data_IF_527891268596
#
_entry.id   IF_527891268596
#
_cell.length_a   1.000
_cell.length_b   1.000
_cell.length_c   1.000
_cell.angle_alpha   90.00
_cell.angle_beta   90.00
_cell.angle_gamma   90.00
#
_symmetry.space_group_name_H-M   'P 1'
#
loop_
_entity.id
_entity.type
_entity.pdbx_description
1 polymer ?
#
# COMPACT_ATOMS: atom_id res chain seq x y z
N UNK A 1 -40.46 35.21 -44.09
CA UNK A 1 -39.94 33.59 -44.40
C UNK A 1 -38.74 33.66 -45.03
N UNK A 2 -38.40 32.33 -44.08
CA UNK A 2 -37.16 31.88 -44.58
C UNK A 2 -35.76 33.18 -45.21
N UNK A 3 -34.99 33.06 -43.92
CA UNK A 3 -33.12 32.77 -44.74
C UNK A 3 -32.79 32.09 -43.42
N UNK A 4 -32.00 30.83 -43.74
CA UNK A 4 -31.49 29.90 -42.90
C UNK A 4 -30.61 28.64 -43.72
N UNK A 5 -29.55 29.56 -43.27
CA UNK A 5 -28.22 28.07 -43.50
C UNK A 5 -26.97 28.84 -43.93
N UNK A 6 -25.78 28.52 -42.78
CA UNK A 6 -24.68 28.45 -42.71
C UNK A 6 -24.41 28.32 -41.90
N UNK A 7 -23.32 27.10 -41.09
CA UNK A 7 -23.00 26.87 -40.00
C UNK A 7 -22.51 24.92 -39.80
N UNK A 8 -22.21 24.09 -40.58
CA UNK A 8 -22.39 23.36 -39.95
C UNK A 8 -20.69 22.85 -41.06
N UNK A 9 -19.60 23.17 -40.71
CA UNK A 9 -18.59 22.49 -41.58
C UNK A 9 -17.36 22.93 -40.38
N UNK A 10 -17.35 22.67 -39.03
CA UNK A 10 -15.95 22.47 -37.88
C UNK A 10 -16.18 21.38 -37.17
N UNK A 11 -15.95 19.62 -37.26
CA UNK A 11 -16.06 19.34 -36.35
C UNK A 11 -14.91 17.62 -36.82
N UNK A 12 -14.98 18.14 -37.85
CA UNK A 12 -14.35 16.61 -38.17
C UNK A 12 -12.51 16.37 -38.05
N UNK A 13 -11.63 17.25 -37.80
CA UNK A 13 -10.46 17.39 -37.98
C UNK A 13 -9.49 16.63 -36.48
N UNK A 14 -10.40 16.95 -35.48
CA UNK A 14 -10.06 16.61 -34.51
C UNK A 14 -9.72 14.95 -33.99
N UNK A 15 -10.64 14.00 -34.76
CA UNK A 15 -10.86 12.52 -34.78
C UNK A 15 -9.85 12.10 -35.86
N UNK A 16 -9.59 12.61 -36.55
CA UNK A 16 -8.58 11.90 -37.55
C UNK A 16 -7.07 12.14 -37.30
N UNK A 17 -6.61 12.86 -36.25
CA UNK A 17 -5.63 13.18 -35.79
C UNK A 17 -4.70 12.38 -34.69
N UNK A 18 -6.00 12.01 -34.24
CA UNK A 18 -6.01 10.83 -32.96
C UNK A 18 -5.50 9.53 -33.30
N UNK A 19 -6.89 9.12 -34.06
CA UNK A 19 -6.68 7.95 -34.60
C UNK A 19 -5.02 6.92 -35.49
N UNK A 20 -4.72 8.12 -36.21
CA UNK A 20 -3.20 8.40 -37.20
C UNK A 20 -2.33 7.75 -36.51
N UNK A 21 -2.61 8.59 -34.95
CA UNK A 21 -1.23 8.74 -33.95
C UNK A 21 -0.71 7.45 -32.93
N UNK A 22 -2.04 6.73 -32.89
CA UNK A 22 -2.43 5.56 -32.50
C UNK A 22 -1.97 4.54 -33.43
N UNK A 23 -2.45 4.22 -34.57
CA UNK A 23 -2.04 3.35 -35.19
C UNK A 23 -0.74 3.24 -35.88
N UNK A 24 -0.04 4.66 -35.98
CA UNK A 24 1.46 4.75 -35.91
C UNK A 24 2.13 4.10 -34.89
N UNK A 25 2.27 4.22 -33.49
CA UNK A 25 2.62 3.18 -31.99
C UNK A 25 2.95 2.03 -32.29
N UNK A 26 1.27 1.21 -32.83
CA UNK A 26 1.10 0.18 -32.63
C UNK A 26 2.32 -0.52 -33.66
N UNK A 27 1.97 -0.15 -34.75
CA UNK A 27 3.40 -0.02 -35.73
C UNK A 27 3.90 -0.25 -36.02
N UNK A 28 5.11 0.49 -35.06
CA UNK A 28 6.24 0.79 -34.67
C UNK A 28 6.63 -0.29 -33.45
N UNK A 29 5.48 -0.15 -32.17
CA UNK A 29 5.89 -1.31 -31.56
C UNK A 29 6.44 -2.95 -31.63
N UNK A 30 5.01 -3.22 -32.85
CA UNK A 30 5.07 -4.53 -33.70
C UNK A 30 6.55 -4.72 -34.37
N UNK A 31 7.24 -3.43 -35.21
CA UNK A 31 8.47 -3.54 -36.02
C UNK A 31 9.60 -3.74 -35.53
N UNK A 32 9.81 -3.08 -33.73
CA UNK A 32 10.37 -3.35 -32.84
C UNK A 32 10.52 -4.34 -32.11
N UNK A 33 9.21 -5.62 -32.43
CA UNK A 33 9.35 -6.91 -31.53
C UNK A 33 8.84 -6.52 -30.14
N UNK A 34 8.43 -5.42 -29.89
CA UNK A 34 8.30 -5.45 -28.58
C UNK A 34 7.60 -6.09 -27.66
N UNK A 35 8.10 -6.45 -26.25
CA UNK A 35 7.71 -7.67 -25.35
C UNK A 35 7.71 -8.76 -26.11
N UNK A 36 8.55 -9.42 -26.90
CA UNK A 36 9.15 -10.45 -27.93
C UNK A 36 9.82 -11.17 -26.84
N UNK A 37 10.93 -11.01 -25.88
CA UNK A 37 12.00 -11.41 -25.51
C UNK A 37 11.37 -10.63 -23.82
N UNK A 38 10.57 -11.08 -22.95
CA UNK A 38 10.58 -10.80 -21.65
C UNK A 38 11.57 -10.85 -20.48
N UNK A 39 12.78 -11.81 -21.00
CA UNK A 39 13.57 -12.70 -20.28
C UNK A 39 14.77 -11.78 -19.85
N UNK A 40 14.49 -11.57 -18.26
CA UNK A 40 15.82 -11.63 -17.44
C UNK A 40 15.32 -12.04 -16.01
N UNK A 41 16.07 -12.97 -15.23
CA UNK A 41 15.40 -13.60 -14.09
C UNK A 41 15.79 -12.57 -13.22
N UNK A 42 15.35 -12.19 -11.99
CA UNK A 42 15.51 -11.31 -10.96
C UNK A 42 14.21 -11.40 -10.01
N UNK A 43 14.12 -10.69 -8.99
CA UNK A 43 13.56 -10.63 -7.80
C UNK A 43 11.92 -10.00 -8.13
N UNK A 44 11.83 -9.01 -9.11
CA UNK A 44 10.45 -8.55 -9.25
C UNK A 44 9.57 -9.16 -10.05
N UNK A 45 8.74 -8.27 -10.45
CA UNK A 45 7.72 -9.54 -11.02
C UNK A 45 8.15 -9.25 -12.89
N UNK A 46 7.50 -10.58 -13.22
CA UNK A 46 8.53 -10.76 -14.67
C UNK A 46 7.68 -9.77 -15.79
N UNK A 47 6.23 -9.77 -15.25
CA UNK A 47 5.14 -8.96 -15.75
C UNK A 47 4.22 -7.87 -14.86
N UNK A 48 3.57 -6.64 -15.69
CA UNK A 48 2.93 -6.11 -14.92
C UNK A 48 1.60 -5.43 -16.18
N UNK A 49 0.45 -5.82 -15.15
CA UNK A 49 -0.68 -5.96 -16.24
C UNK A 49 -0.57 -3.75 -16.28
N UNK A 50 -0.77 -4.14 -17.87
CA UNK A 50 -0.88 -2.67 -18.27
C UNK A 50 0.43 -1.82 -19.19
N UNK A 51 1.67 -2.94 -19.10
CA UNK A 51 3.04 -2.58 -19.69
C UNK A 51 3.08 -3.47 -20.18
N UNK A 52 3.88 -2.73 -21.27
CA UNK A 52 4.76 -4.04 -22.13
C UNK A 52 6.21 -4.27 -21.39
N UNK A 53 6.89 -5.45 -21.10
CA UNK A 53 8.30 -6.14 -20.56
C UNK A 53 8.79 -5.51 -22.30
N UNK A 54 10.21 -4.90 -22.08
CA UNK A 54 11.01 -4.79 -23.02
C UNK A 54 12.55 -5.00 -22.79
N UNK A 55 13.40 -6.08 -23.60
CA UNK A 55 14.64 -5.99 -23.25
C UNK A 55 15.45 -5.55 -24.06
N UNK A 56 16.68 -4.72 -23.77
CA UNK A 56 17.51 -3.63 -24.24
C UNK A 56 17.53 -3.41 -25.58
N UNK A 57 17.39 -4.38 -26.56
CA UNK A 57 17.25 -4.66 -27.93
C UNK A 57 15.71 -3.80 -28.31
N UNK A 58 15.23 -4.29 -27.82
CA UNK A 58 13.70 -3.85 -28.24
C UNK A 58 13.72 -2.01 -27.66
N UNK A 59 14.06 -1.60 -26.98
CA UNK A 59 13.69 -0.72 -26.04
C UNK A 59 14.57 0.27 -26.62
N UNK A 60 16.25 0.12 -27.34
CA UNK A 60 16.88 0.64 -28.48
C UNK A 60 15.75 1.23 -29.58
N UNK A 61 15.33 0.28 -30.09
CA UNK A 61 14.83 0.36 -31.56
C UNK A 61 13.04 1.10 -31.39
N UNK A 62 12.41 1.18 -29.93
CA UNK A 62 11.63 2.57 -30.01
C UNK A 62 12.10 3.55 -29.85
N UNK A 63 13.45 3.64 -29.07
CA UNK A 63 14.26 4.99 -28.95
C UNK A 63 14.20 5.51 -30.37
N UNK A 64 14.62 4.80 -31.24
CA UNK A 64 15.04 5.23 -32.60
C UNK A 64 13.77 5.49 -33.42
N UNK A 65 13.12 4.89 -33.31
CA UNK A 65 12.39 4.73 -34.24
C UNK A 65 11.04 6.34 -33.87
N UNK A 66 11.35 6.14 -32.31
CA UNK A 66 9.51 6.92 -31.93
C UNK A 66 10.68 8.47 -31.51
N UNK A 67 12.20 8.63 -31.31
CA UNK A 67 12.39 9.66 -31.03
C UNK A 67 11.77 10.65 -29.68
N UNK A 68 11.61 11.88 -30.13
CA UNK A 68 10.81 13.00 -28.97
C UNK A 68 9.86 12.64 -29.12
N UNK A 69 9.21 11.72 -29.83
CA UNK A 69 7.82 11.49 -29.26
C UNK A 69 7.79 10.53 -28.15
N UNK A 70 8.61 9.60 -28.12
CA UNK A 70 8.58 9.03 -26.43
C UNK A 70 9.53 9.69 -25.22
N UNK A 71 9.25 9.35 -24.40
CA UNK A 71 9.58 10.19 -23.00
C UNK A 71 10.17 8.73 -22.16
N UNK A 72 11.11 8.77 -21.92
CA UNK A 72 12.32 7.81 -21.14
C UNK A 72 12.16 8.62 -20.09
N UNK A 73 12.55 7.94 -18.85
CA UNK A 73 12.02 7.91 -17.54
C UNK A 73 13.04 6.83 -17.03
N UNK A 74 13.81 7.46 -16.30
CA UNK A 74 15.00 6.81 -15.29
C UNK A 74 14.55 7.17 -13.55
N UNK A 75 14.07 5.75 -13.15
CA UNK A 75 13.28 5.51 -11.61
C UNK A 75 14.39 6.17 -10.78
N UNK A 76 15.08 6.17 -11.03
CA UNK A 76 16.41 6.08 -10.05
C UNK A 76 17.59 7.50 -10.26
N UNK A 77 18.26 7.89 -9.52
CA UNK A 77 19.35 8.63 -9.34
C UNK A 77 21.04 8.10 -10.18
N UNK A 78 21.43 8.18 -11.53
CA UNK A 78 22.58 7.95 -12.04
C UNK A 78 22.79 8.91 -13.01
N UNK A 79 23.37 9.85 -13.10
CA UNK A 79 23.58 10.64 -14.00
C UNK A 79 24.86 10.10 -15.07
N UNK A 80 25.63 9.11 -14.70
CA UNK A 80 26.71 8.50 -15.28
C UNK A 80 26.27 7.55 -16.33
N UNK A 81 25.34 6.97 -16.16
CA UNK A 81 24.45 5.85 -16.89
C UNK A 81 23.33 6.04 -17.54
N UNK A 82 23.23 7.51 -18.05
CA UNK A 82 21.56 7.78 -18.41
C UNK A 82 21.61 7.30 -19.91
N UNK A 83 20.44 6.68 -20.42
CA UNK A 83 19.74 6.71 -21.72
C UNK A 83 19.88 7.91 -22.49
N UNK A 84 19.99 8.03 -23.72
CA UNK A 84 20.23 8.95 -24.54
C UNK A 84 18.76 9.85 -24.03
N UNK A 85 18.35 11.14 -23.71
CA UNK A 85 17.10 11.35 -23.86
C UNK A 85 16.03 11.74 -22.37
N UNK A 86 17.06 10.20 -21.70
CA UNK A 86 16.16 10.08 -20.34
C UNK A 86 16.53 11.72 -18.97
N UNK A 87 15.06 11.56 -18.43
CA UNK A 87 14.74 12.46 -17.74
C UNK A 87 14.92 11.58 -16.48
N UNK A 88 15.57 12.30 -15.45
CA UNK A 88 15.81 11.70 -14.29
C UNK A 88 14.34 11.91 -13.36
N UNK A 89 13.52 11.10 -12.71
CA UNK A 89 12.33 11.04 -12.06
C UNK A 89 12.39 9.82 -10.87
N UNK A 90 13.55 9.81 -10.00
CA UNK A 90 13.56 8.98 -9.03
C UNK A 90 12.63 8.95 -8.05
N UNK A 91 11.81 9.86 -7.44
CA UNK A 91 10.54 10.00 -6.85
C UNK A 91 9.89 8.90 -7.75
N UNK A 92 9.76 8.52 -8.61
CA UNK A 92 8.83 7.97 -9.41
C UNK A 92 9.09 6.20 -9.31
N UNK A 93 10.14 6.32 -8.25
CA UNK A 93 10.45 4.96 -8.33
C UNK A 93 10.31 4.79 -6.89
N UNK A 94 10.77 5.76 -5.87
CA UNK A 94 10.43 5.83 -4.60
C UNK A 94 9.46 4.53 -3.98
N UNK A 95 9.38 3.77 -2.66
CA UNK A 95 8.65 3.13 -2.18
C UNK A 95 8.34 3.94 -1.13
N UNK A 96 8.79 4.79 0.09
CA UNK A 96 8.80 5.62 0.74
C UNK A 96 7.98 6.84 0.78
N UNK A 97 7.12 7.29 -0.44
CA UNK A 97 6.39 8.47 -0.28
C UNK A 97 5.78 8.65 0.91
N UNK A 98 5.68 9.54 0.99
CA UNK A 98 4.60 10.02 2.25
C UNK A 98 4.04 11.20 1.63
N UNK A 99 2.89 11.36 2.48
CA UNK A 99 2.17 12.41 2.10
C UNK A 99 1.26 12.82 0.52
N UNK A 100 1.71 13.33 -0.14
CA UNK A 100 1.18 13.70 -1.22
C UNK A 100 2.44 13.39 -2.46
N UNK A 101 3.04 12.81 -2.11
CA UNK A 101 4.02 11.95 -2.78
C UNK A 101 3.56 11.64 -4.02
N UNK A 102 2.58 10.95 -4.14
CA UNK A 102 1.60 10.50 -4.92
C UNK A 102 1.18 11.01 -5.76
N UNK A 103 0.72 12.38 -5.63
CA UNK A 103 0.28 13.33 -6.61
C UNK A 103 1.33 13.81 -7.26
N UNK A 104 1.89 14.42 -6.58
CA UNK A 104 3.54 15.16 -7.51
C UNK A 104 4.21 14.12 -8.27
N UNK A 105 4.33 13.00 -8.41
CA UNK A 105 4.57 11.88 -9.17
C UNK A 105 3.82 12.11 -10.55
N UNK A 106 2.55 12.41 -10.15
CA UNK A 106 1.62 12.06 -10.99
C UNK A 106 1.89 13.31 -11.97
N UNK A 107 1.74 14.72 -11.49
CA UNK A 107 1.95 15.95 -11.83
C UNK A 107 3.61 15.75 -13.13
N UNK A 108 4.34 15.37 -12.40
CA UNK A 108 5.83 15.30 -12.85
C UNK A 108 5.70 14.12 -13.99
N UNK A 109 4.85 12.78 -14.29
CA UNK A 109 4.54 12.63 -15.15
C UNK A 109 3.52 13.21 -16.43
N UNK A 110 3.03 14.06 -16.09
CA UNK A 110 1.99 15.02 -16.70
C UNK A 110 2.95 16.16 -17.21
N UNK A 111 4.15 16.74 -16.64
CA UNK A 111 4.76 17.64 -17.04
C UNK A 111 6.06 17.03 -18.50
N UNK A 112 6.11 15.78 -18.18
CA UNK A 112 7.34 14.97 -19.00
C UNK A 112 6.47 14.57 -20.18
N UNK A 113 4.92 14.18 -20.19
CA UNK A 113 4.30 13.68 -21.70
C UNK A 113 3.58 15.00 -22.30
N UNK A 114 3.30 16.43 -21.36
CA UNK A 114 2.13 17.82 -21.77
C UNK A 114 0.79 17.07 -21.07
N UNK A 115 1.09 16.44 -20.27
CA UNK A 115 -0.79 16.03 -20.15
C UNK A 115 -0.95 14.86 -20.98
N UNK A 116 -0.38 14.32 -22.27
CA UNK A 116 -1.35 13.29 -22.70
C UNK A 116 -0.65 11.56 -22.28
N UNK A 117 -2.33 11.52 -22.01
CA UNK A 117 -2.04 10.16 -21.01
C UNK A 117 -1.63 8.61 -22.52
N UNK A 118 -1.64 9.10 -23.89
CA UNK A 118 -1.53 8.56 -25.19
C UNK A 118 0.38 8.44 -25.40
N UNK A 119 0.90 9.38 -24.81
CA UNK A 119 2.20 9.12 -24.88
C UNK A 119 3.05 8.30 -24.59
N UNK A 120 3.80 7.91 -25.41
CA UNK A 120 4.73 6.56 -25.22
C UNK A 120 5.83 6.75 -24.06
N UNK A 121 6.03 5.90 -22.68
CA UNK A 121 7.06 6.21 -21.81
C UNK A 121 7.43 4.75 -22.00
N UNK A 122 8.78 4.73 -22.11
CA UNK A 122 10.09 3.70 -21.76
C UNK A 122 10.75 4.35 -20.19
N UNK A 123 10.54 3.21 -19.25
CA UNK A 123 11.07 3.59 -17.92
C UNK A 123 11.70 2.50 -17.76
N UNK A 124 12.79 2.75 -16.83
CA UNK A 124 14.01 1.51 -16.98
C UNK A 124 14.92 1.93 -15.12
N UNK A 125 15.56 1.02 -14.89
CA UNK A 125 16.11 1.49 -13.66
C UNK A 125 17.63 0.98 -14.10
N UNK A 126 18.52 0.47 -12.87
CA UNK A 126 20.10 0.08 -12.40
C UNK A 126 20.33 -0.93 -13.28
N UNK A 127 19.35 -2.35 -12.81
CA UNK A 127 19.24 -3.75 -13.35
C UNK A 127 18.45 -4.31 -13.38
N UNK A 128 18.12 -5.47 -13.44
CA UNK A 128 16.65 -6.44 -13.50
C UNK A 128 16.62 -6.75 -12.13
N UNK A 129 16.83 -6.93 -11.10
CA UNK A 129 16.31 -6.51 -9.80
C UNK A 129 16.37 -5.49 -9.12
N UNK A 130 15.96 -4.02 -9.56
CA UNK A 130 16.07 -2.51 -9.08
C UNK A 130 14.53 -3.14 -8.94
N UNK A 131 13.93 -2.48 -7.94
CA UNK A 131 12.49 -2.49 -7.38
C UNK A 131 11.72 -1.29 -8.23
N UNK A 132 12.80 0.04 -8.56
CA UNK A 132 12.43 1.29 -8.61
C UNK A 132 11.52 1.63 -9.95
N UNK A 133 12.35 0.85 -11.43
CA UNK A 133 11.59 1.04 -12.38
C UNK A 133 10.02 -0.02 -12.41
N UNK A 134 9.92 -1.02 -12.06
CA UNK A 134 8.81 -1.44 -11.61
C UNK A 134 7.53 -0.66 -10.66
N UNK A 135 8.26 -0.01 -9.64
CA UNK A 135 7.07 0.86 -8.72
C UNK A 135 6.68 2.14 -10.04
N UNK A 136 7.69 2.75 -10.22
CA UNK A 136 7.48 3.47 -11.65
C UNK A 136 6.37 3.26 -12.95
N UNK A 137 6.64 2.25 -13.20
CA UNK A 137 5.46 1.79 -14.70
C UNK A 137 4.31 1.53 -13.80
N UNK A 138 4.07 0.78 -12.30
CA UNK A 138 2.82 1.03 -11.65
C UNK A 138 2.04 2.46 -11.48
N UNK A 139 2.56 3.03 -11.17
CA UNK A 139 2.56 4.77 -10.82
C UNK A 139 1.79 4.96 -12.19
N UNK A 140 2.90 4.85 -13.23
CA UNK A 140 2.47 5.15 -14.60
C UNK A 140 1.12 4.76 -15.09
N UNK A 141 0.76 3.18 -14.88
CA UNK A 141 -0.32 2.73 -14.70
C UNK A 141 -1.86 3.64 -14.10
N UNK A 142 -1.59 4.03 -12.38
CA UNK A 142 -2.06 4.41 -11.93
C UNK A 142 -2.83 5.47 -12.09
N UNK A 143 -1.59 6.44 -13.24
CA UNK A 143 -1.95 7.41 -13.48
C UNK A 143 -2.85 7.91 -14.34
N UNK A 144 -2.95 6.67 -15.85
CA UNK A 144 -3.81 6.76 -16.46
C UNK A 144 -3.16 6.14 -17.89
N UNK A 145 -2.12 5.85 -17.95
CA UNK A 145 -1.14 6.15 -19.16
C UNK A 145 -1.42 4.90 -20.25
N UNK A 146 -1.30 4.62 -20.66
CA UNK A 146 -1.90 3.62 -21.62
C UNK A 146 -0.68 2.97 -22.40
N UNK A 147 0.20 3.43 -22.64
CA UNK A 147 1.24 3.53 -23.29
C UNK A 147 2.67 3.01 -22.87
N UNK A 148 2.80 2.13 -22.25
CA UNK A 148 4.25 1.45 -21.01
C UNK A 148 5.00 0.95 -21.52
N UNK A 149 5.95 0.97 -22.04
CA UNK A 149 7.41 0.26 -21.92
C UNK A 149 8.24 0.30 -20.92
N UNK A 150 8.11 -1.15 -20.11
CA UNK A 150 9.32 -1.01 -19.28
C UNK A 150 10.48 -1.92 -19.67
N UNK A 151 11.68 -1.09 -19.51
CA UNK A 151 13.03 -1.76 -19.62
C UNK A 151 13.56 -2.55 -18.12
N UNK A 152 13.21 -4.00 -17.78
CA UNK A 152 13.60 -4.23 -16.34
C UNK A 152 15.42 -4.57 -16.78
N UNK A 153 15.84 -4.72 -17.59
CA UNK A 153 17.49 -5.32 -17.67
C UNK A 153 18.14 -3.54 -17.17
N UNK A 154 17.38 -2.53 -17.09
CA UNK A 154 18.34 -1.44 -16.91
C UNK A 154 19.59 -0.78 -17.97
N UNK A 155 20.09 0.25 -16.92
CA UNK A 155 21.49 0.97 -17.47
C UNK A 155 22.52 -0.48 -17.92
N UNK A 156 22.50 -1.41 -16.86
CA UNK A 156 23.43 -2.92 -17.21
C UNK A 156 22.49 -3.27 -18.61
N UNK A 157 21.48 -3.76 -19.02
CA UNK A 157 21.39 -4.33 -19.45
C UNK A 157 21.61 -3.57 -21.16
N UNK A 158 21.35 -2.19 -21.14
CA UNK A 158 21.64 -1.67 -22.05
C UNK A 158 23.27 -1.54 -22.09
N UNK A 159 24.24 -0.85 -21.15
CA UNK A 159 25.46 -1.29 -21.39
C UNK A 159 26.14 -2.46 -21.66
N UNK A 160 25.59 -3.87 -21.21
CA UNK A 160 25.79 -5.15 -21.80
C UNK A 160 25.55 -5.46 -23.49
N UNK A 161 24.32 -4.32 -24.05
CA UNK A 161 24.06 -4.46 -24.97
C UNK A 161 24.61 -3.89 -26.10
N UNK A 162 25.87 -3.12 -25.56
CA UNK A 162 27.20 -2.34 -26.25
C UNK A 162 26.47 -0.82 -26.63
N UNK A 163 24.93 -0.48 -26.34
CA UNK A 163 24.62 1.02 -26.43
C UNK A 163 25.35 1.56 -25.61
N UNK A 164 25.37 3.32 -26.90
CA UNK A 164 26.09 4.42 -25.79
C UNK A 164 24.82 4.80 -24.50
N UNK A 165 25.32 5.48 -23.63
CA UNK A 165 24.68 6.53 -22.91
C UNK A 165 25.01 7.72 -23.07
N UNK A 166 23.77 8.36 -23.00
CA UNK A 166 23.60 10.15 -23.52
C UNK A 166 24.45 11.28 -22.68
N UNK A 167 25.05 12.31 -23.04
CA UNK A 167 25.33 13.22 -22.34
C UNK A 167 23.78 14.32 -21.81
N UNK A 168 22.97 13.53 -20.71
CA UNK A 168 21.72 14.17 -20.77
C UNK A 168 21.23 15.04 -20.21
N UNK A 169 21.00 16.61 -20.52
CA UNK A 169 20.49 17.71 -19.26
C UNK A 169 19.81 18.03 -20.52
N UNK A 170 18.65 17.59 -21.10
CA UNK A 170 17.23 18.31 -21.35
C UNK A 170 16.04 18.04 -20.14
N UNK A 171 16.35 18.61 -18.69
CA UNK A 171 15.48 18.92 -18.03
C UNK A 171 15.00 20.05 -18.97
N UNK A 172 13.68 20.42 -19.15
CA UNK A 172 13.73 21.63 -19.23
C UNK A 172 14.07 22.68 -18.50
N UNK A 173 14.73 23.43 -19.34
CA UNK A 173 15.73 24.25 -18.48
C UNK A 173 15.45 24.64 -17.17
N UNK A 174 15.34 24.22 -15.54
CA UNK A 174 14.78 24.84 -14.46
C UNK A 174 15.33 26.31 -14.57
N UNK A 175 14.42 27.34 -14.64
CA UNK A 175 14.75 28.86 -14.80
C UNK A 175 15.69 28.95 -14.05
N UNK A 176 16.82 29.63 -13.91
CA UNK A 176 17.81 29.96 -13.00
C UNK A 176 17.12 30.46 -11.94
N UNK A 177 16.84 29.68 -10.39
CA UNK A 177 16.09 29.96 -9.64
C UNK A 177 16.62 31.37 -9.19
N UNK A 178 15.62 31.72 -9.81
CA UNK A 178 15.61 33.58 -9.02
C UNK A 178 14.97 33.97 -7.61
N UNK A 179 15.65 34.59 -7.17
CA UNK A 179 15.01 34.72 -5.47
C UNK A 179 13.54 34.51 -4.98
N UNK A 180 13.27 35.48 -6.14
CA UNK A 180 11.34 35.32 -6.59
C UNK A 180 10.73 34.07 -6.78
N UNK A 181 10.88 32.98 -7.32
CA UNK A 181 11.01 32.53 -7.71
C UNK A 181 10.92 31.06 -6.81
N UNK A 182 12.16 30.94 -5.81
CA UNK A 182 12.23 30.94 -4.61
C UNK A 182 11.36 30.39 -3.80
N UNK A 183 11.13 31.88 -3.17
CA UNK A 183 9.95 32.63 -2.37
C UNK A 183 8.35 31.88 -2.74
N UNK A 184 8.01 32.16 -4.01
CA UNK A 184 7.27 31.58 -4.71
C UNK A 184 6.90 30.05 -4.34
N UNK A 185 7.64 29.05 -4.77
CA UNK A 185 7.51 27.62 -4.90
C UNK A 185 7.28 27.28 -3.48
N UNK A 186 8.17 28.12 -2.43
CA UNK A 186 7.38 27.97 -0.66
C UNK A 186 6.66 28.30 -0.34
N UNK A 187 5.67 29.46 -0.89
CA UNK A 187 4.52 30.35 -0.75
C UNK A 187 3.44 29.58 -1.65
N UNK A 188 3.58 28.46 -2.15
CA UNK A 188 2.66 27.75 -3.57
C UNK A 188 1.32 27.41 -2.44
N UNK A 189 1.49 26.50 -1.26
CA UNK A 189 0.35 26.34 -1.11
C UNK A 189 -0.02 26.88 0.66
N UNK A 190 0.06 28.12 0.46
CA UNK A 190 -0.49 29.38 0.67
C UNK A 190 -1.28 30.16 0.00
N UNK A 191 -1.39 29.57 -1.38
CA UNK A 191 -2.48 30.45 -2.22
C UNK A 191 -3.23 29.41 -3.08
N UNK A 192 -2.71 28.40 -3.33
CA UNK A 192 -3.65 27.15 -3.91
C UNK A 192 -3.08 26.19 -2.88
N UNK A 193 -4.71 25.68 -2.61
CA UNK A 193 -4.47 23.82 -1.81
C UNK A 193 -5.29 23.15 -2.89
N UNK A 194 -4.44 22.06 -2.91
CA UNK A 194 -5.25 21.29 -3.99
C UNK A 194 -6.57 20.21 -3.19
N UNK A 195 -8.01 20.41 -3.99
CA UNK A 195 -9.26 20.26 -3.53
C UNK A 195 -8.95 18.95 -3.07
N UNK A 196 -8.25 17.40 -3.63
CA UNK A 196 -8.38 16.48 -3.40
C UNK A 196 -7.45 16.25 -2.23
N UNK A 197 -6.79 17.24 -0.99
CA UNK A 197 -5.98 16.67 0.05
C UNK A 197 -7.25 16.84 0.93
N UNK A 198 -8.00 18.23 0.28
CA UNK A 198 -9.10 18.55 1.72
C UNK A 198 -10.06 17.10 1.81
N UNK A 199 -10.46 16.86 0.21
CA UNK A 199 -11.53 15.69 0.15
C UNK A 199 -10.84 14.16 0.67
N UNK A 200 -9.51 14.21 0.83
CA UNK A 200 -9.17 12.72 1.22
C UNK A 200 -9.09 13.03 2.70
N UNK A 201 -8.53 14.32 3.55
CA UNK A 201 -8.30 14.45 4.88
C UNK A 201 -9.70 14.27 5.85
N UNK A 202 -10.86 15.03 4.42
CA UNK A 202 -12.26 14.65 5.07
C UNK A 202 -12.92 13.60 5.05
N UNK A 203 -12.44 11.93 3.90
CA UNK A 203 -13.08 11.05 4.10
C UNK A 203 -12.19 10.09 4.89
N UNK A 204 -11.03 10.43 5.60
CA UNK A 204 -10.43 9.77 6.44
C UNK A 204 -11.00 9.93 8.34
N UNK A 205 -11.86 11.28 7.94
CA UNK A 205 -11.95 11.36 9.51
C UNK A 205 -13.13 11.50 9.65
N UNK A 206 -14.08 10.77 11.00
CA UNK A 206 -15.57 11.53 11.30
C UNK A 206 -15.42 12.73 12.15
N UNK A 207 -14.57 13.77 12.18
CA UNK A 207 -14.54 15.19 12.33
C UNK A 207 -15.49 15.83 11.93
N UNK A 208 -15.84 16.94 12.73
CA UNK A 208 -16.32 18.20 11.80
C UNK A 208 -15.22 18.48 10.51
N UNK A 209 -15.72 19.34 10.18
CA UNK A 209 -15.26 20.37 9.00
C UNK A 209 -14.11 20.92 9.29
N UNK A 210 -14.31 21.66 10.50
CA UNK A 210 -13.34 22.90 10.89
C UNK A 210 -12.11 22.26 11.40
N UNK A 211 -12.82 20.90 12.11
CA UNK A 211 -11.84 20.20 13.21
C UNK A 211 -10.32 19.67 12.12
N UNK A 212 -10.73 19.47 10.90
CA UNK A 212 -9.76 18.48 10.00
C UNK A 212 -9.14 20.17 9.30
N UNK A 213 -9.38 21.24 8.62
CA UNK A 213 -9.05 22.04 8.22
C UNK A 213 -7.90 22.46 9.49
N UNK A 214 -8.68 22.72 10.83
CA UNK A 214 -7.59 23.30 11.96
C UNK A 214 -5.99 22.20 12.10
N UNK A 215 -6.31 21.19 12.02
CA UNK A 215 -5.62 20.14 12.20
C UNK A 215 -4.21 19.84 10.67
N UNK A 216 -5.33 20.51 9.56
CA UNK A 216 -4.56 20.83 8.30
C UNK A 216 -3.65 21.49 7.99
N UNK A 217 -3.92 22.93 9.03
CA UNK A 217 -3.02 24.54 8.74
C UNK A 217 -1.58 24.39 9.33
N UNK A 218 -1.18 23.97 10.57
CA UNK A 218 -0.04 23.74 11.17
C UNK A 218 1.15 23.12 10.10
N UNK A 219 1.26 21.83 9.88
CA UNK A 219 1.87 21.60 8.97
C UNK A 219 2.39 21.57 8.23
N UNK A 220 1.17 22.62 7.03
CA UNK A 220 1.35 23.36 5.60
C UNK A 220 2.30 24.56 5.95
N UNK A 221 1.84 24.78 7.17
CA UNK A 221 2.08 26.30 7.47
C UNK A 221 3.60 26.37 8.10
N UNK A 222 4.00 25.68 9.13
CA UNK A 222 5.62 25.14 9.74
C UNK A 222 6.32 25.13 8.10
N UNK A 223 5.88 24.25 7.03
CA UNK A 223 6.52 23.69 6.54
C UNK A 223 7.18 24.88 5.52
N UNK A 224 5.91 25.61 4.99
CA UNK A 224 6.24 26.86 4.36
C UNK A 224 7.60 28.34 5.05
N UNK A 225 7.26 28.59 6.40
CA UNK A 225 8.30 29.33 7.08
C UNK A 225 9.39 28.78 6.73
N UNK A 226 9.47 26.70 6.90
CA UNK A 226 10.79 26.30 7.39
C UNK A 226 11.61 26.57 5.82
N UNK A 227 10.61 26.47 5.09
CA UNK A 227 11.63 26.78 3.55
C UNK A 227 11.54 27.97 3.45
N UNK A 228 10.93 29.57 3.30
CA UNK A 228 10.99 30.55 3.30
C UNK A 228 12.44 30.74 4.51
N UNK A 229 12.65 30.46 5.62
CA UNK A 229 13.97 30.39 6.51
C UNK A 229 14.81 29.93 5.98
N UNK A 230 14.97 28.95 4.83
CA UNK A 230 16.30 28.40 4.14
C UNK A 230 16.63 29.62 2.99
N UNK A 231 15.16 29.94 2.15
CA UNK A 231 15.70 31.09 1.29
C UNK A 231 16.02 32.21 2.13
N UNK A 232 15.87 32.85 3.13
CA UNK A 232 16.50 33.89 3.86
C UNK A 232 18.10 33.85 3.83
N UNK A 233 18.26 32.09 4.09
CA UNK A 233 19.50 32.05 5.02
C UNK A 233 20.57 32.33 3.94
N UNK A 234 20.00 31.51 2.37
CA UNK A 234 21.07 31.58 1.21
C UNK A 234 21.06 32.99 0.41
N UNK A 235 19.93 33.68 0.53
CA UNK A 235 19.81 35.23 0.66
C UNK A 235 20.22 36.15 1.15
N UNK A 236 21.31 36.10 2.56
CA UNK A 236 21.54 36.94 3.71
C UNK A 236 21.56 38.26 3.48
N UNK A 237 22.42 38.28 1.98
CA UNK A 237 23.34 39.49 2.25
C UNK A 237 21.99 40.54 0.66
N UNK A 238 21.17 40.23 1.13
CA UNK A 238 19.93 40.70 -0.20
C UNK A 238 18.34 41.04 0.79
N UNK A 239 18.37 42.30 1.38
CA UNK A 239 17.58 42.98 1.77
C UNK A 239 16.15 42.87 1.39
N UNK A 240 15.98 42.98 0.27
CA UNK A 240 14.29 42.68 -0.21
C UNK A 240 13.80 41.07 -0.36
N UNK A 241 15.00 40.73 -0.34
CA UNK A 241 14.45 39.23 -0.12
C UNK A 241 14.47 38.65 1.20
N UNK A 242 14.62 39.21 2.32
CA UNK A 242 14.27 39.18 3.72
C UNK A 242 13.20 40.04 4.00
N UNK A 243 12.54 40.96 3.64
CA UNK A 243 11.19 42.08 3.53
C UNK A 243 10.33 40.95 3.24
N UNK A 244 10.51 40.28 1.75
CA UNK A 244 9.28 39.48 0.81
C UNK A 244 9.57 38.44 2.11
N UNK A 245 10.48 37.29 2.28
CA UNK A 245 10.33 36.43 2.82
C UNK A 245 9.70 36.16 4.76
N UNK A 246 9.88 37.34 5.08
CA UNK A 246 9.52 37.37 6.60
C UNK A 246 7.69 38.14 6.01
N UNK A 247 7.83 38.37 5.37
CA UNK A 247 6.18 39.06 5.18
C UNK A 247 5.52 37.88 4.93
N UNK A 248 5.94 36.66 3.86
CA UNK A 248 5.49 35.25 3.94
C UNK A 248 5.27 34.42 5.45
N UNK A 249 6.32 34.73 6.07
CA UNK A 249 6.60 33.78 6.93
C UNK A 249 5.15 34.40 8.18
N UNK A 250 5.45 36.08 8.10
CA UNK A 250 3.98 36.38 8.76
C UNK A 250 2.64 35.79 8.97
N UNK A 251 2.22 35.75 7.89
CA UNK A 251 1.24 35.07 7.41
C UNK A 251 0.59 33.72 7.34
N UNK A 252 2.04 33.01 6.97
CA UNK A 252 1.61 31.63 6.91
C UNK A 252 0.91 30.61 7.51
N UNK A 253 0.44 31.10 8.52
CA UNK A 253 -0.92 30.23 8.93
C UNK A 253 -2.29 30.57 8.29
N UNK A 254 -2.69 32.09 8.44
CA UNK A 254 -3.80 32.81 7.63
C UNK A 254 -4.00 32.33 6.22
N UNK A 255 -2.53 32.51 5.41
CA UNK A 255 -2.62 32.29 4.14
C UNK A 255 -2.94 30.85 3.59
N UNK A 256 -2.37 29.57 4.86
CA UNK A 256 -2.65 28.56 4.69
C UNK A 256 -4.44 28.06 4.91
N UNK A 257 -4.63 28.46 5.66
CA UNK A 257 -5.88 28.62 6.50
C UNK A 257 -7.28 28.69 5.52
N UNK A 258 -6.73 30.11 4.66
CA UNK A 258 -7.54 30.54 3.55
C UNK A 258 -7.46 29.76 1.87
N UNK A 259 -6.10 28.80 2.01
CA UNK A 259 -6.23 28.36 0.90
C UNK A 259 -6.62 27.01 1.57
N UNK A 260 -6.77 26.56 2.34
CA UNK A 260 -7.50 25.27 2.97
C UNK A 260 -9.23 25.39 3.01
N UNK A 261 -9.30 26.06 3.29
CA UNK A 261 -10.69 26.60 3.18
C UNK A 261 -11.47 27.01 2.14
N UNK A 262 -10.94 27.53 1.23
CA UNK A 262 -10.97 27.68 -0.33
C UNK A 262 -11.30 26.26 -0.92
N UNK A 263 -10.33 25.41 -0.92
CA UNK A 263 -10.25 23.93 -1.13
C UNK A 263 -11.40 23.05 -0.76
N UNK A 264 -11.79 23.27 0.33
CA UNK A 264 -12.80 22.64 1.15
C UNK A 264 -14.32 23.22 0.64
N UNK A 265 -14.54 24.53 0.02
CA UNK A 265 -15.58 24.88 -0.57
C UNK A 265 -15.78 24.24 -2.12
N UNK A 266 -14.64 24.53 -2.63
CA UNK A 266 -14.80 23.47 -3.77
C UNK A 266 -15.04 21.86 -3.82
N UNK A 267 -14.58 21.44 -2.36
CA UNK A 267 -15.26 19.86 -2.23
C UNK A 267 -16.88 20.04 -1.82
N UNK A 268 -17.23 20.80 -1.14
CA UNK A 268 -18.59 21.39 -0.84
C UNK A 268 -19.60 21.01 -1.70
N UNK A 269 -18.86 21.89 -2.81
CA UNK A 269 -19.51 22.59 -4.07
C UNK A 269 -19.73 21.19 -5.05
N UNK A 270 -18.74 20.42 -4.85
CA UNK A 270 -19.13 19.06 -5.83
C UNK A 270 -18.43 17.87 -4.81
N UNK A 271 -18.90 17.42 -3.93
CA UNK A 271 -18.30 16.03 -3.10
C UNK A 271 -18.65 14.45 -4.25
N UNK A 272 -19.78 14.62 -4.98
CA UNK A 272 -19.79 13.50 -6.13
C UNK A 272 -18.00 13.34 -7.00
N UNK A 273 -17.54 14.73 -7.53
CA UNK A 273 -16.20 14.42 -7.90
C UNK A 273 -15.44 13.65 -7.71
N UNK A 274 -15.25 13.69 -5.88
CA UNK A 274 -14.40 13.82 -4.98
C UNK A 274 -14.47 12.14 -4.35
N UNK A 275 -16.07 11.82 -4.11
CA UNK A 275 -15.63 10.58 -3.48
C UNK A 275 -16.73 9.37 -3.98
N UNK A 276 -17.62 9.28 -5.19
CA UNK A 276 -17.75 8.48 -5.66
C UNK A 276 -17.37 7.51 -6.37
N UNK A 277 -16.45 7.66 -6.61
CA UNK A 277 -15.04 6.72 -7.20
C UNK A 277 -14.39 5.31 -6.24
N UNK A 278 -14.12 5.94 -4.90
CA UNK A 278 -13.57 5.34 -4.02
C UNK A 278 -15.13 4.68 -3.31
N UNK A 279 -16.47 4.96 -3.25
CA UNK A 279 -17.97 4.70 -2.52
C UNK A 279 -18.12 3.46 -3.76
N UNK A 280 -17.94 3.71 -5.16
CA UNK A 280 -18.40 2.51 -5.96
C UNK A 280 -17.11 0.92 -5.83
N UNK A 281 -15.92 1.39 -5.32
CA UNK A 281 -15.10 0.29 -5.01
C UNK A 281 -15.42 -0.36 -3.64
N UNK A 282 -15.81 0.30 -2.80
CA UNK A 282 -16.13 -0.55 -1.60
C UNK A 282 -17.60 -0.89 -1.59
N UNK A 283 -17.06 -2.70 -1.56
CA UNK A 283 -18.24 -3.68 -1.44
C UNK A 283 -18.80 -3.73 -0.07
N UNK A 284 -20.26 -3.31 -0.06
CA UNK A 284 -20.88 -3.30 1.58
C UNK A 284 -20.98 -5.16 2.27
N UNK A 285 -21.51 -5.94 0.92
CA UNK A 285 -21.63 -7.24 1.09
C UNK A 285 -20.41 -8.00 1.77
N UNK A 286 -19.34 -7.71 0.60
CA UNK A 286 -17.95 -8.38 1.33
C UNK A 286 -17.27 -7.47 2.50
N UNK A 287 -18.06 -6.00 2.71
CA UNK A 287 -17.66 -5.83 3.95
C UNK A 287 -18.69 -6.30 5.41
N UNK A 288 -19.57 -6.38 4.81
CA UNK A 288 -20.25 -7.48 6.02
C UNK A 288 -20.02 -8.29 6.38
N UNK A 289 -19.66 -9.49 5.53
CA UNK A 289 -19.14 -10.56 5.60
C UNK A 289 -17.90 -10.53 6.36
N UNK A 290 -17.11 -9.67 5.90
CA UNK A 290 -15.69 -9.59 6.86
C UNK A 290 -15.99 -9.20 8.59
N UNK A 291 -17.11 -8.30 8.60
CA UNK A 291 -17.52 -8.18 10.13
C UNK A 291 -17.62 -9.26 10.91
N UNK A 292 -18.91 -10.14 10.24
CA UNK A 292 -19.85 -11.46 10.41
C UNK A 292 -18.29 -12.72 10.99
N UNK A 293 -17.19 -12.71 9.79
CA UNK A 293 -16.44 -13.44 10.04
C UNK A 293 -15.29 -12.99 11.11
N UNK A 294 -15.42 -11.57 11.46
CA UNK A 294 -14.51 -10.77 12.53
C UNK A 294 -15.73 -11.33 13.99
N UNK A 295 -16.60 -11.31 13.96
CA UNK A 295 -17.44 -11.75 15.34
C UNK A 295 -16.68 -13.43 15.64
N UNK A 296 -16.51 -13.73 14.53
CA UNK A 296 -16.91 -15.57 14.84
C UNK A 296 -15.33 -15.98 15.62
N UNK A 297 -14.24 -15.09 15.43
CA UNK A 297 -12.77 -15.08 15.59
C UNK A 297 -12.95 -15.16 17.05
N UNK A 298 -12.40 -16.67 17.66
CA UNK A 298 -11.87 -16.69 19.26
C UNK A 298 -10.38 -16.56 19.39
N UNK A 299 -10.01 -16.67 20.70
CA UNK A 299 -8.54 -17.59 20.79
C UNK A 299 -8.62 -18.62 20.97
N UNK A 300 -7.52 -18.74 21.27
CA UNK A 300 -7.84 -21.00 21.54
C UNK A 300 -8.08 -21.43 23.09
N UNK A 301 -8.09 -19.99 23.88
CA UNK A 301 -8.12 -19.88 25.19
C UNK A 301 -9.89 -20.37 25.69
N UNK A 302 -10.25 -18.75 24.14
CA UNK A 302 -11.55 -19.03 24.30
C UNK A 302 -12.61 -20.32 24.05
N UNK A 303 -11.53 -20.54 22.99
CA UNK A 303 -12.03 -22.25 22.28
C UNK A 303 -11.98 -23.30 23.01
N UNK A 304 -10.79 -23.98 23.82
CA UNK A 304 -10.76 -24.75 24.13
C UNK A 304 -11.01 -24.71 26.14
N UNK A 305 -10.62 -23.58 26.34
CA UNK A 305 -10.60 -23.20 27.86
C UNK A 305 -9.24 -23.16 28.17
N UNK A 306 -8.55 -22.70 29.44
CA UNK A 306 -7.27 -22.80 29.88
C UNK A 306 -6.67 -24.05 30.00
N UNK A 307 -5.77 -24.62 30.18
CA UNK A 307 -5.48 -25.71 30.66
C UNK A 307 -4.79 -25.85 31.85
N UNK A 308 -5.80 -26.52 33.15
CA UNK A 308 -5.39 -26.25 34.35
C UNK A 308 -5.81 -27.72 34.81
N UNK A 309 -5.49 -28.86 34.46
CA UNK A 309 -5.03 -30.32 35.25
C UNK A 309 -4.62 -30.50 36.14
N UNK A 310 -4.78 -30.53 37.54
CA UNK A 310 -3.55 -30.93 38.75
C UNK A 310 -3.24 -32.20 38.76
N UNK A 311 -2.22 -32.84 38.94
CA UNK A 311 -1.11 -34.15 38.93
C UNK A 311 -1.86 -34.31 39.96
N UNK A 312 -2.60 -35.81 40.77
CA UNK A 312 -2.72 -36.46 41.28
C UNK A 312 -1.51 -37.15 42.55
N UNK A 313 -1.39 -37.54 43.27
CA UNK A 313 -1.03 -37.92 44.33
C UNK A 313 -1.18 -39.68 44.26
N UNK A 314 -2.26 -39.98 44.08
CA UNK A 314 -3.09 -41.04 44.39
C UNK A 314 -3.54 -41.83 43.02
N UNK A 315 -3.70 -43.11 42.75
CA UNK A 315 -4.45 -44.02 41.59
C UNK A 315 -5.56 -43.83 41.38
N UNK A 316 -6.81 -42.83 41.66
CA UNK A 316 -7.80 -42.80 41.53
C UNK A 316 -8.44 -41.53 41.24
N UNK A 317 -7.56 -40.60 41.65
CA UNK A 317 -7.19 -39.32 41.06
C UNK A 317 -6.15 -39.45 39.71
N UNK A 318 -5.14 -40.19 39.29
CA UNK A 318 -4.93 -40.23 37.91
C UNK A 318 -5.87 -40.76 37.00
N UNK A 319 -6.51 -41.71 37.32
CA UNK A 319 -7.89 -41.91 36.56
C UNK A 319 -8.45 -40.40 36.00
N UNK A 320 -9.08 -39.99 37.31
CA UNK A 320 -9.88 -38.87 36.53
C UNK A 320 -9.38 -37.71 35.94
N UNK A 321 -7.98 -37.86 36.22
CA UNK A 321 -7.51 -36.86 35.46
C UNK A 321 -7.02 -36.82 34.16
N UNK A 322 -6.83 -38.21 33.59
CA UNK A 322 -6.31 -38.45 32.24
C UNK A 322 -7.82 -38.29 31.38
N UNK A 323 -8.99 -38.65 32.06
CA UNK A 323 -10.20 -38.51 31.80
C UNK A 323 -10.09 -37.36 30.87
N UNK A 324 -10.04 -36.63 32.27
CA UNK A 324 -9.84 -34.98 31.41
C UNK A 324 -8.91 -34.12 30.75
N UNK A 325 -7.89 -35.02 30.81
CA UNK A 325 -6.82 -34.61 29.65
C UNK A 325 -6.84 -34.91 28.28
N UNK A 326 -7.59 -36.28 28.20
CA UNK A 326 -8.07 -36.86 26.86
C UNK A 326 -9.47 -36.04 26.49
N UNK A 327 -10.17 -35.80 27.16
CA UNK A 327 -11.71 -34.78 26.80
C UNK A 327 -10.48 -33.34 26.11
N UNK A 328 -9.58 -32.54 27.26
CA UNK A 328 -8.75 -31.53 26.46
C UNK A 328 -8.35 -31.89 25.70
N UNK A 329 -7.35 -32.93 25.22
CA UNK A 329 -7.03 -33.03 23.84
C UNK A 329 -7.62 -33.02 22.39
N UNK A 330 -8.69 -33.73 22.54
CA UNK A 330 -9.82 -33.80 22.12
C UNK A 330 -10.23 -32.40 21.13
N UNK A 331 -10.71 -31.14 21.65
CA UNK A 331 -10.30 -29.93 21.56
C UNK A 331 -9.52 -29.25 21.14
N UNK A 332 -8.04 -29.68 21.33
CA UNK A 332 -6.79 -29.24 21.32
C UNK A 332 -6.69 -29.65 19.75
N UNK A 333 -7.05 -30.96 19.02
CA UNK A 333 -6.82 -31.78 18.05
C UNK A 333 -7.66 -31.29 16.80
N UNK A 334 -8.82 -30.85 17.16
CA UNK A 334 -9.85 -30.59 16.97
C UNK A 334 -9.98 -28.95 16.14
N UNK A 335 -8.86 -28.49 16.94
CA UNK A 335 -8.96 -26.85 16.47
C UNK A 335 -7.38 -26.50 16.37
N UNK A 336 -7.22 -27.04 14.77
CA UNK A 336 -5.79 -25.97 14.36
C UNK A 336 -5.59 -24.48 14.02
N UNK A 337 -4.80 -23.73 14.13
CA UNK A 337 -4.56 -22.19 14.14
C UNK A 337 -5.16 -21.87 12.46
N UNK A 338 -5.96 -21.33 12.59
CA UNK A 338 -6.73 -20.62 11.44
C UNK A 338 -5.66 -20.31 10.27
N UNK A 339 -6.01 -20.07 9.18
CA UNK A 339 -5.06 -20.05 8.23
C UNK A 339 -4.66 -18.69 8.04
N UNK A 340 -3.91 -17.59 7.47
CA UNK A 340 -3.68 -16.04 7.38
C UNK A 340 -4.37 -15.38 6.59
N UNK A 341 -5.44 -16.29 6.25
CA UNK A 341 -7.01 -15.81 5.17
C UNK A 341 -6.99 -14.13 5.38
N UNK A 342 -7.41 -13.55 6.65
CA UNK A 342 -8.18 -12.55 7.37
C UNK A 342 -6.72 -11.36 7.42
N UNK A 343 -5.78 -11.40 7.19
CA UNK A 343 -5.06 -10.15 6.83
C UNK A 343 -5.48 -9.46 5.25
N UNK A 344 -6.24 -10.22 4.50
CA UNK A 344 -6.61 -9.30 3.45
C UNK A 344 -7.76 -8.87 3.30
N UNK A 345 -8.35 -9.70 4.52
CA UNK A 345 -10.05 -8.63 5.09
C UNK A 345 -9.73 -7.53 5.68
N UNK A 346 -8.89 -7.42 6.72
CA UNK A 346 -8.61 -6.99 7.75
C UNK A 346 -7.72 -5.54 6.76
N UNK A 347 -6.95 -5.70 5.89
CA UNK A 347 -6.76 -4.50 4.80
C UNK A 347 -7.51 -3.69 3.89
N UNK A 348 -8.61 -4.53 3.19
CA UNK A 348 -9.49 -4.59 2.78
C UNK A 348 -11.14 -3.54 3.45
N UNK A 349 -10.91 -3.81 4.57
CA UNK A 349 -11.64 -2.94 5.48
C UNK A 349 -11.31 -1.70 6.00
N UNK A 350 -9.97 -2.00 6.33
CA UNK A 350 -9.29 -0.57 6.83
C UNK A 350 -9.34 0.09 5.56
N UNK A 351 -9.23 -0.15 4.46
CA UNK A 351 -8.95 0.83 3.60
C UNK A 351 -10.06 1.31 3.17
N UNK A 352 -11.24 0.38 3.26
CA UNK A 352 -12.76 0.91 3.06
C UNK A 352 -13.16 2.14 3.72
N UNK A 353 -12.75 1.85 5.84
CA UNK A 353 -13.20 2.49 6.69
C UNK A 353 -12.56 3.92 6.12
N UNK A 354 -10.74 3.99 6.07
CA UNK A 354 -10.08 5.54 5.84
C UNK A 354 -10.63 6.18 4.40
N UNK A 355 -10.95 5.20 3.60
CA UNK A 355 -11.76 5.79 2.49
C UNK A 355 -12.92 6.62 2.44
N UNK A 356 -13.67 6.19 3.52
CA UNK A 356 -15.12 6.44 3.13
C UNK A 356 -15.96 6.91 4.59
N UNK A 357 -15.08 6.94 5.73
CA UNK A 357 -15.89 7.05 7.29
C UNK A 357 -16.53 8.24 7.17
N UNK A 358 -15.74 9.31 7.09
CA UNK A 358 -16.18 10.74 6.92
C UNK A 358 -17.09 11.06 5.68
N UNK A 359 -17.30 10.44 4.81
CA UNK A 359 -18.36 10.59 3.31
C UNK A 359 -19.47 10.93 3.52
N UNK A 360 -19.93 10.13 4.90
CA UNK A 360 -21.58 10.63 5.07
C UNK A 360 -22.13 12.23 5.25
N UNK A 361 -21.03 12.99 5.81
CA UNK A 361 -21.41 14.24 5.88
C UNK A 361 -21.61 14.85 4.55
N UNK A 362 -21.50 14.14 3.95
CA UNK A 362 -22.13 14.64 2.05
C UNK A 362 -23.37 14.01 1.90
N UNK A 363 -23.65 12.99 2.23
CA UNK A 363 -24.91 12.17 1.94
C UNK A 363 -26.16 12.96 2.08
N UNK A 364 -27.12 12.87 1.35
CA UNK A 364 -28.36 13.34 1.18
C UNK A 364 -29.71 12.84 0.33
N UNK A 365 -30.94 12.59 1.05
CA UNK A 365 -32.19 11.90 0.96
C UNK A 365 -32.65 11.98 -0.22
N UNK A 366 -32.78 13.72 -1.18
CA UNK A 366 -33.58 13.57 -2.01
C UNK A 366 -32.94 15.00 -3.20
N UNK A 367 -33.55 14.41 -4.48
CA UNK A 367 -33.19 15.44 -5.30
C UNK A 367 -33.37 16.77 -5.48
N UNK A 368 -32.60 17.70 -5.31
CA UNK A 368 -32.24 18.97 -4.72
C UNK A 368 -31.21 19.97 -4.34
N UNK A 369 -30.44 19.00 -4.06
CA UNK A 369 -28.63 19.80 -3.94
C UNK A 369 -27.80 19.11 -5.56
N UNK A 370 -28.26 19.99 -6.35
CA UNK A 370 -26.66 19.59 -7.41
C UNK A 370 -25.51 19.13 -6.67
N UNK A 371 -25.20 18.08 -7.17
CA UNK A 371 -23.80 17.60 -6.21
C UNK A 371 -23.36 17.35 -5.11
N UNK A 372 -24.29 16.46 -4.36
CA UNK A 372 -24.23 16.16 -2.85
C UNK A 372 -24.15 14.28 -3.42
N UNK A 373 -24.03 13.50 -3.00
CA UNK A 373 -23.70 12.30 -2.45
C UNK A 373 -24.75 11.58 -1.93
N UNK A 374 -25.80 10.56 -2.99
CA UNK A 374 -26.85 10.01 -2.89
C UNK A 374 -26.67 9.07 -2.16
N UNK A 375 -28.82 8.90 -1.04
CA UNK A 375 -27.93 8.72 0.32
C UNK A 375 -27.66 6.89 -0.31
N UNK A 376 -28.47 6.31 -1.47
CA UNK A 376 -28.60 5.04 -1.52
C UNK A 376 -27.16 4.40 -2.21
N UNK A 377 -25.56 5.94 -2.28
CA UNK A 377 -25.09 4.99 -2.83
C UNK A 377 -24.19 4.79 -0.95
N UNK A 378 -24.42 5.80 0.02
CA UNK A 378 -23.80 5.87 1.36
C UNK A 378 -24.11 4.83 2.04
N UNK A 379 -25.52 4.77 2.67
CA UNK A 379 -26.39 4.19 3.67
C UNK A 379 -25.26 2.54 3.57
N UNK A 380 -25.49 1.83 2.27
CA UNK A 380 -25.07 0.45 2.62
C UNK A 380 -23.69 0.63 3.36
N UNK A 381 -22.89 0.91 3.02
CA UNK A 381 -21.15 1.41 4.25
C UNK A 381 -21.78 1.93 5.04
N UNK A 382 -22.46 3.06 5.46
CA UNK A 382 -22.55 3.22 6.81
C UNK A 382 -23.07 2.29 7.96
N UNK A 383 -23.64 1.45 7.36
CA UNK A 383 -24.25 0.36 8.46
C UNK A 383 -22.87 -0.63 8.92
N UNK A 384 -22.06 -0.74 7.89
CA UNK A 384 -20.77 -1.46 8.30
C UNK A 384 -19.38 -0.54 8.42
N UNK A 385 -19.47 0.37 8.00
CA UNK A 385 -18.00 1.53 8.60
C UNK A 385 -18.38 2.08 9.35
N UNK A 386 -18.60 1.18 10.87
CA UNK A 386 -18.86 2.04 12.46
C UNK A 386 -17.19 1.56 13.07
N UNK A 387 -16.82 3.07 14.04
CA UNK A 387 -15.79 2.88 14.82
C UNK A 387 -15.78 0.98 15.33
N UNK A 388 -17.11 0.94 16.22
CA UNK A 388 -17.03 -0.12 16.82
C UNK A 388 -17.00 -1.82 15.59
N UNK A 389 -17.17 -1.49 14.65
CA UNK A 389 -16.85 -2.82 13.21
C UNK A 389 -15.43 -2.79 13.01
N UNK A 390 -15.02 -1.86 13.22
CA UNK A 390 -13.46 -1.34 12.63
C UNK A 390 -12.74 -2.34 14.07
N UNK A 391 -12.76 -1.46 15.15
CA UNK A 391 -12.55 -2.22 16.47
C UNK A 391 -12.14 -3.47 16.19
N UNK A 392 -13.56 -3.86 15.94
CA UNK A 392 -13.65 -5.30 16.15
C UNK A 392 -13.32 -6.13 14.81
N UNK A 393 -12.72 -5.79 13.64
CA UNK A 393 -11.78 -6.64 12.95
C UNK A 393 -10.63 -6.58 12.79
N UNK A 394 -10.22 -5.58 13.21
CA UNK A 394 -8.84 -4.78 14.17
C UNK A 394 -8.39 -6.21 14.70
N UNK A 395 -8.87 -6.20 16.01
CA UNK A 395 -8.97 -6.90 17.62
C UNK A 395 -9.06 -8.53 16.34
N UNK A 396 -9.86 -8.66 15.83
CA UNK A 396 -10.01 -9.84 15.19
C UNK A 396 -8.59 -10.63 14.90
N UNK A 397 -7.45 -9.47 13.81
CA UNK A 397 -6.29 -9.95 13.47
C UNK A 397 -5.69 -10.65 15.04
N UNK A 398 -5.20 -9.54 16.01
CA UNK A 398 -4.67 -10.00 17.05
C UNK A 398 -5.60 -11.23 17.47
N UNK A 399 -6.76 -11.28 17.63
CA UNK A 399 -6.97 -12.86 18.31
C UNK A 399 -6.83 -14.30 17.30
N UNK A 400 -6.60 -13.90 16.54
CA UNK A 400 -5.84 -15.20 15.30
C UNK A 400 -4.63 -15.05 16.20
N UNK A 401 -3.71 -14.27 15.89
CA UNK A 401 -2.09 -14.24 16.36
C UNK A 401 -2.39 -15.02 17.59
N UNK A 402 -2.91 -14.48 18.82
CA UNK A 402 -3.13 -15.07 19.77
C UNK A 402 -3.99 -16.22 19.75
N UNK A 403 -4.67 -16.57 19.44
CA UNK A 403 -4.84 -18.17 19.01
C UNK A 403 -3.64 -18.89 18.98
N UNK A 404 -2.99 -18.85 17.72
CA UNK A 404 -1.60 -19.48 17.48
C UNK A 404 -0.67 -19.66 18.77
N UNK A 405 -0.24 -18.17 19.15
CA UNK A 405 0.28 -18.73 20.51
C UNK A 405 -0.23 -18.93 21.38
N UNK A 406 -1.30 -18.81 21.81
CA UNK A 406 -1.77 -20.13 23.19
C UNK A 406 -2.06 -21.17 22.90
N UNK A 407 -2.32 -21.57 21.91
CA UNK A 407 -2.15 -22.95 21.24
C UNK A 407 -0.52 -23.55 21.51
N UNK A 408 0.47 -22.80 21.16
CA UNK A 408 1.45 -23.61 21.35
C UNK A 408 2.03 -23.48 22.56
N UNK A 409 1.42 -22.39 23.47
CA UNK A 409 1.92 -22.09 24.82
C UNK A 409 0.93 -23.38 25.72
N UNK A 410 -0.20 -23.63 25.47
CA UNK A 410 -0.78 -25.23 26.08
C UNK A 410 -0.30 -26.48 25.49
N UNK A 411 0.10 -26.76 24.14
CA UNK A 411 0.94 -27.31 23.49
C UNK A 411 1.63 -27.73 24.56
N UNK A 412 2.67 -27.23 24.77
CA UNK A 412 3.82 -26.99 25.44
C UNK A 412 3.54 -27.85 27.30
N UNK A 413 3.05 -26.90 27.66
CA UNK A 413 2.14 -26.84 29.47
C UNK A 413 1.69 -28.92 29.18
N UNK A 414 1.01 -29.34 28.03
CA UNK A 414 0.52 -30.24 28.10
C UNK A 414 1.30 -31.67 28.06
N UNK A 415 2.46 -31.41 27.44
CA UNK A 415 3.88 -32.31 27.13
C UNK A 415 4.52 -32.23 28.54
N UNK A 416 4.66 -31.28 28.69
CA UNK A 416 5.18 -30.97 30.78
C UNK A 416 4.31 -31.59 31.89
N UNK A 417 2.74 -32.01 31.54
CA UNK A 417 2.15 -32.19 32.02
C UNK A 417 2.10 -33.87 32.14
N UNK A 418 2.20 -34.56 30.77
CA UNK A 418 2.45 -35.87 30.57
C UNK A 418 3.75 -36.12 31.04
N UNK A 419 4.68 -35.69 31.10
CA UNK A 419 6.01 -36.18 31.11
C UNK A 419 6.26 -36.14 32.79
N UNK A 420 5.44 -35.24 33.55
CA UNK A 420 5.67 -35.47 34.98
C UNK A 420 4.63 -36.75 35.65
N UNK A 421 3.43 -36.55 35.17
CA UNK A 421 2.41 -37.68 35.22
C UNK A 421 3.12 -39.45 35.33
N UNK A 422 4.07 -39.21 34.04
CA UNK A 422 4.65 -40.77 33.81
C UNK A 422 5.95 -40.77 34.72
N UNK A 423 6.48 -39.66 35.08
CA UNK A 423 7.38 -39.71 36.41
C UNK A 423 7.15 -40.23 37.35
N UNK A 424 5.84 -40.07 38.00
CA UNK A 424 5.05 -39.99 39.59
C UNK A 424 4.83 -42.01 38.97
N UNK A 425 3.47 -42.25 38.11
CA UNK A 425 3.53 -43.47 37.77
C UNK A 425 4.61 -44.44 37.94
N UNK A 426 5.48 -43.92 37.36
CA UNK A 426 7.25 -44.98 37.14
C UNK A 426 8.07 -44.98 38.24
N UNK A 427 7.71 -44.33 39.11
CA UNK A 427 8.39 -44.16 40.52
C UNK A 427 7.32 -45.05 41.05
N UNK A 428 5.82 -45.15 41.38
CA UNK A 428 4.90 -45.61 42.21
C UNK A 428 5.28 -47.18 41.61
N UNK A 429 5.46 -47.35 40.48
CA UNK A 429 5.60 -49.09 39.96
C UNK A 429 6.72 -49.34 39.99
N UNK A 430 7.83 -48.59 40.62
CA UNK A 430 9.36 -49.17 40.92
C UNK A 430 9.19 -48.81 42.90
N UNK A 431 8.38 -48.21 43.00
CA UNK A 431 8.41 -48.74 44.59
C UNK A 431 7.54 -50.20 45.20
N UNK A 432 6.81 -50.29 44.13
CA UNK A 432 5.66 -51.78 44.41
C UNK A 432 6.22 -52.83 43.99
N UNK A 433 7.18 -53.09 43.29
CA UNK A 433 7.74 -53.71 42.37
C UNK A 433 8.81 -54.19 43.78
N UNK A 434 9.44 -53.26 44.23
CA UNK A 434 10.04 -53.21 45.46
C UNK A 434 9.70 -53.71 47.01
N UNK A 435 8.79 -53.77 46.91
CA UNK A 435 7.53 -53.71 48.48
C UNK A 435 6.95 -55.44 48.51
N UNK A 436 6.90 -55.58 47.31
CA UNK A 436 6.18 -57.05 46.84
C UNK A 436 7.16 -57.93 45.63
N UNK A 437 7.19 -59.09 46.62
CA UNK A 437 7.82 -60.18 45.98
C UNK A 437 6.86 -60.98 45.12
N UNK A 438 5.65 -60.29 44.64
CA UNK A 438 4.43 -61.51 44.08
C UNK A 438 3.89 -60.50 42.85
N UNK A 439 4.42 -61.08 42.05
CA UNK A 439 3.94 -60.79 40.53
C UNK A 439 1.87 -60.95 40.06
N UNK A 440 1.73 -59.94 40.24
CA UNK A 440 0.70 -59.38 39.86
C UNK A 440 -0.47 -58.11 39.96
N UNK A 441 0.15 -57.13 39.52
CA UNK A 441 -0.14 -55.93 40.19
C UNK A 441 -0.59 -55.04 38.55
N UNK A 442 -1.77 -54.53 38.08
CA UNK A 442 -2.21 -54.11 36.84
C UNK A 442 -1.42 -52.96 36.42
N UNK A 443 -0.59 -52.77 35.43
CA UNK A 443 0.48 -51.92 34.79
C UNK A 443 -0.39 -50.31 34.65
N UNK A 444 -0.48 -49.19 35.50
CA UNK A 444 -1.18 -48.41 35.13
C UNK A 444 -0.42 -47.76 32.84
N UNK A 445 -0.87 -48.12 31.95
CA UNK A 445 -0.63 -47.17 30.99
C UNK A 445 -0.68 -45.94 31.08
N UNK A 446 -0.12 -45.00 30.78
CA UNK A 446 0.51 -43.73 31.02
C UNK A 446 -0.79 -43.19 29.95
N UNK A 447 -1.49 -41.96 29.28
CA UNK A 447 -2.25 -41.47 28.77
C UNK A 447 -1.84 -41.10 27.54
N UNK A 448 -2.22 -42.19 26.07
CA UNK A 448 -1.08 -41.63 25.05
C UNK A 448 -1.73 -40.57 24.16
N UNK A 449 -0.52 -39.53 24.02
CA UNK A 449 -0.74 -38.29 23.24
C UNK A 449 0.17 -38.61 21.94
N UNK A 450 -0.06 -38.86 20.66
CA UNK A 450 1.42 -38.53 19.53
C UNK A 450 1.22 -36.92 20.01
N UNK A 451 2.10 -35.96 19.81
CA UNK A 451 2.32 -34.56 19.46
C UNK A 451 2.07 -34.32 18.36
N UNK A 452 1.09 -33.71 17.59
CA UNK A 452 1.13 -33.35 15.84
C UNK A 452 2.33 -32.97 15.76
N UNK A 453 3.19 -33.89 14.46
CA UNK A 453 4.49 -33.23 13.61
C UNK A 453 4.43 -31.90 14.04
N UNK A 454 5.48 -31.20 13.84
CA UNK A 454 5.55 -29.69 13.96
C UNK A 454 5.78 -29.50 12.37
N UNK A 455 5.46 -29.32 11.25
CA UNK A 455 6.07 -28.98 10.02
C UNK A 455 6.61 -27.79 10.37
N UNK A 456 7.46 -27.22 11.25
CA UNK A 456 7.89 -26.13 11.15
C UNK A 456 9.61 -26.50 10.52
N UNK A 457 9.68 -26.73 9.30
CA UNK A 457 11.10 -26.55 8.48
C UNK A 457 11.73 -25.05 8.91
N UNK A 458 12.90 -26.18 10.08
CA UNK A 458 13.79 -24.63 10.30
C UNK A 458 14.28 -24.34 8.59
N UNK A 459 14.26 -22.84 8.52
CA UNK A 459 14.97 -22.38 7.57
C UNK A 459 16.43 -23.09 7.66
N UNK A 460 17.07 -24.18 6.55
CA UNK A 460 18.14 -24.28 6.66
C UNK A 460 19.15 -23.19 6.10
N UNK A 461 19.53 -22.05 6.78
CA UNK A 461 20.66 -20.94 6.50
C UNK A 461 20.52 -20.15 7.25
N UNK A 462 21.47 -20.71 8.81
CA UNK A 462 21.48 -19.28 9.51
C UNK A 462 23.01 -20.13 10.05
N UNK A 463 24.31 -20.30 9.16
CA UNK A 463 25.43 -20.29 9.70
C UNK A 463 25.94 -19.26 10.68
N UNK A 464 25.97 -19.52 12.24
CA UNK A 464 26.31 -18.92 13.02
C UNK A 464 27.96 -18.35 13.20
N UNK A 465 28.31 -17.37 12.92
CA UNK A 465 29.90 -17.39 12.99
C UNK A 465 30.23 -16.92 13.79
N UNK A 466 31.36 -18.08 14.12
CA UNK A 466 32.44 -18.07 15.39
C UNK A 466 32.42 -19.27 16.05
N UNK A 467 33.11 -20.30 16.41
CA UNK A 467 34.08 -20.74 17.04
C UNK A 467 35.00 -21.52 16.16
N UNK A 468 36.33 -20.86 16.61
CA UNK A 468 37.94 -21.14 16.55
C UNK A 468 38.21 -21.46 15.21
#
# INVERSE_FOLDING_TARGET
MRIALVLAVTLLAAGASVTASAQNLAAVAKACNAGADPAARGSTQAQINGVTTVSPREAKCLVDKLGSRLVIIQAMDDADRRLPNANALPDAGNLHLRGDGNAMVKEQYARLTGGDLKRPLLIYCHHASCPYSEIASKRAVMAGYENIFWMREGNEGWGKAGYAFGDGVVEARKPEATPASEIEACARFMREFPPEFVAKALAESDQDTASVERRLVPPFAESATKCLGKVKEKYAGNPSVQTVAQAFENRAFDDVARAIAKARAAVDADPSSFFMENLRKADADSLRDIVKAAHAVKTFKQTCGSFNIPIPSDPDGFNAAAAEFNQYVGCFNANSAPRSDGIVDWLYYGKAYQDNVGVGRYACSRWGRPNCIPDAAWQPLAAVLTPANKELVFNASDRRAAFTREREEIGAEMDGWRNRATAILERANRSESRSSGYSGGSGYAPPSYEPPQTTYRRPSNASAPGMR
#
